data_IF_178724539026
#
_entry.id   IF_178724539026
#
_cell.length_a   1.000
_cell.length_b   1.000
_cell.length_c   1.000
_cell.angle_alpha   90.00
_cell.angle_beta   90.00
_cell.angle_gamma   90.00
#
_symmetry.space_group_name_H-M   'P 1'
#
loop_
_entity.id
_entity.type
_entity.pdbx_description
1 polymer ?
#
# COMPACT_ATOMS: atom_id res chain seq x y z
N UNK A 1 7.98 20.95 14.06
CA UNK A 1 8.56 20.44 14.58
C UNK A 1 9.99 20.25 13.02
N UNK A 2 11.28 19.62 13.97
CA UNK A 2 11.97 19.58 12.45
C UNK A 2 12.09 17.76 12.28
N UNK A 3 12.23 17.69 11.18
CA UNK A 3 12.09 15.94 11.06
C UNK A 3 13.33 15.85 10.67
N UNK A 4 13.88 14.08 11.03
CA UNK A 4 14.71 13.57 11.03
C UNK A 4 14.59 12.65 9.78
N UNK A 5 15.83 12.63 8.86
CA UNK A 5 15.40 12.22 7.91
C UNK A 5 17.03 10.62 7.61
N UNK A 6 16.52 9.53 7.44
CA UNK A 6 17.48 8.59 6.93
C UNK A 6 17.55 7.85 5.43
N UNK A 7 18.34 7.99 5.00
CA UNK A 7 19.17 8.20 3.59
C UNK A 7 19.09 6.57 2.92
N UNK A 8 19.02 5.88 3.67
CA UNK A 8 18.95 3.91 3.53
C UNK A 8 18.61 3.43 4.85
N UNK A 9 18.58 1.87 4.56
CA UNK A 9 17.58 0.88 5.09
C UNK A 9 18.05 0.53 6.47
N UNK A 10 17.12 1.02 7.29
CA UNK A 10 16.93 1.12 8.96
C UNK A 10 16.94 -0.64 9.20
N UNK A 11 18.26 -0.92 9.75
CA UNK A 11 18.04 -2.15 10.84
C UNK A 11 18.25 -2.34 12.06
N UNK A 12 18.00 -2.84 12.84
CA UNK A 12 18.12 -3.03 14.30
C UNK A 12 18.62 -4.67 14.86
N UNK A 13 19.73 -4.17 15.82
CA UNK A 13 19.78 -5.60 16.10
C UNK A 13 21.44 -5.50 16.44
N UNK A 14 22.04 -6.63 17.32
CA UNK A 14 23.13 -6.94 17.19
C UNK A 14 24.04 -7.81 16.24
N UNK A 15 25.00 -7.48 14.99
CA UNK A 15 25.85 -8.27 14.71
C UNK A 15 26.76 -9.14 15.48
N UNK A 16 26.91 -8.95 16.99
CA UNK A 16 28.29 -9.26 17.64
C UNK A 16 28.03 -10.42 17.84
N UNK A 17 27.06 -11.66 17.85
CA UNK A 17 26.75 -12.99 17.81
C UNK A 17 26.92 -13.79 16.37
N UNK A 18 27.07 -12.64 15.65
CA UNK A 18 27.45 -13.23 13.83
C UNK A 18 28.46 -13.26 13.30
N UNK A 19 29.92 -14.30 14.19
CA UNK A 19 30.55 -14.39 14.29
C UNK A 19 30.89 -15.42 13.30
N UNK A 20 31.19 -15.33 11.90
CA UNK A 20 31.96 -16.23 11.04
C UNK A 20 31.01 -17.34 10.26
N UNK A 21 29.73 -17.64 11.12
CA UNK A 21 28.63 -18.92 10.99
C UNK A 21 27.68 -18.61 10.71
N UNK A 22 26.78 -17.87 12.24
CA UNK A 22 25.59 -17.63 12.64
C UNK A 22 24.92 -16.67 11.81
N UNK A 23 23.78 -17.01 11.96
CA UNK A 23 22.44 -15.97 11.52
C UNK A 23 22.70 -14.92 12.28
N UNK A 24 22.92 -13.33 11.77
CA UNK A 24 23.07 -12.47 12.92
C UNK A 24 21.71 -11.99 12.82
N UNK A 25 21.15 -11.38 14.55
CA UNK A 25 20.31 -11.12 15.49
C UNK A 25 20.20 -9.69 14.53
N UNK A 26 19.71 -8.94 13.65
CA UNK A 26 19.06 -8.39 12.60
C UNK A 26 17.81 -8.29 12.05
N UNK A 27 16.77 -7.59 12.45
CA UNK A 27 15.88 -7.02 11.92
C UNK A 27 15.77 -6.15 11.28
N UNK A 28 14.50 -6.13 9.98
CA UNK A 28 14.27 -4.98 9.19
C UNK A 28 13.05 -4.09 9.90
N UNK A 29 13.32 -2.95 9.78
CA UNK A 29 12.09 -1.99 10.69
C UNK A 29 10.98 -1.72 9.48
N UNK A 30 9.54 -2.32 10.06
CA UNK A 30 8.68 -1.74 9.51
C UNK A 30 8.14 -0.43 8.82
N UNK A 31 7.87 0.48 7.89
CA UNK A 31 8.12 1.57 7.81
C UNK A 31 6.44 2.10 6.90
N UNK A 32 5.87 3.28 7.32
CA UNK A 32 4.25 3.17 6.83
C UNK A 32 4.51 4.42 6.03
N UNK A 33 3.17 4.52 4.95
CA UNK A 33 2.94 5.51 4.28
C UNK A 33 1.68 5.65 4.42
N UNK A 34 0.91 6.80 4.28
CA UNK A 34 -0.75 7.01 4.23
C UNK A 34 -1.07 8.33 3.31
N UNK A 35 -2.07 7.62 2.36
CA UNK A 35 -2.48 8.67 1.65
C UNK A 35 -4.30 8.83 1.84
N UNK A 36 -4.83 9.75 1.17
CA UNK A 36 -6.05 9.88 1.04
C UNK A 36 -6.61 10.41 -0.54
N UNK A 37 -7.80 9.19 -0.66
CA UNK A 37 -8.55 9.55 -1.67
C UNK A 37 -9.63 9.85 -1.40
N UNK A 38 -9.84 11.17 -2.54
CA UNK A 38 -11.23 11.85 -1.75
C UNK A 38 -12.31 12.25 -3.26
N UNK A 39 -13.23 11.38 -3.56
CA UNK A 39 -14.57 11.89 -4.70
C UNK A 39 -13.59 13.01 -4.97
N UNK A 40 -13.90 13.58 -6.23
CA UNK A 40 -13.30 14.91 -7.31
C UNK A 40 -13.95 15.11 -8.59
N UNK A 41 -14.72 14.13 -8.79
CA UNK A 41 -15.74 14.60 -9.76
C UNK A 41 -15.47 13.88 -11.06
N UNK A 42 -14.41 13.07 -10.87
CA UNK A 42 -13.88 11.69 -11.51
C UNK A 42 -14.55 10.09 -11.54
N UNK A 43 -14.40 9.64 -12.63
CA UNK A 43 -15.03 8.25 -12.61
C UNK A 43 -14.13 7.24 -12.37
N UNK A 44 -12.27 7.53 -11.97
CA UNK A 44 -11.51 6.81 -11.55
C UNK A 44 -10.60 8.33 -10.89
N UNK A 45 -10.39 7.88 -9.41
CA UNK A 45 -9.33 8.46 -8.32
C UNK A 45 -8.68 7.65 -8.11
N UNK A 46 -7.49 8.30 -8.52
CA UNK A 46 -5.96 7.75 -8.22
C UNK A 46 -5.13 8.42 -7.17
N UNK A 47 -4.32 8.05 -6.07
CA UNK A 47 -3.60 8.50 -5.98
C UNK A 47 -2.28 7.22 -5.69
N UNK A 48 -0.66 7.79 -5.38
CA UNK A 48 0.20 6.97 -5.85
C UNK A 48 1.40 7.05 -4.62
N UNK A 49 1.97 5.73 -4.05
CA UNK A 49 2.99 5.71 -3.09
C UNK A 49 4.46 5.75 -4.03
N UNK A 50 5.22 6.62 -3.30
CA UNK A 50 6.83 6.06 -4.11
C UNK A 50 7.74 5.34 -2.91
N UNK A 51 7.28 4.23 -2.85
CA UNK A 51 8.37 3.00 -2.39
C UNK A 51 10.23 3.04 -2.91
N UNK A 52 11.08 2.69 -1.81
CA UNK A 52 12.24 2.66 -2.94
C UNK A 52 12.50 0.81 -3.80
N UNK A 53 13.45 0.95 -4.39
CA UNK A 53 13.64 -0.26 -5.10
C UNK A 53 13.80 -1.61 -4.08
N UNK A 54 13.21 -2.35 -4.77
CA UNK A 54 13.33 -4.03 -3.74
C UNK A 54 12.67 -4.04 -2.68
N UNK A 55 11.80 -3.04 -2.14
CA UNK A 55 10.97 -2.97 -1.14
C UNK A 55 10.17 -4.30 -1.01
N UNK A 56 10.16 -5.02 0.16
CA UNK A 56 8.72 -5.69 0.55
C UNK A 56 7.66 -5.06 0.86
N UNK A 57 6.88 -5.35 0.09
CA UNK A 57 4.76 -4.71 1.05
C UNK A 57 4.62 -5.79 2.13
N UNK A 58 4.44 -5.97 3.39
CA UNK A 58 3.98 -6.37 4.24
C UNK A 58 2.27 -6.32 4.13
N UNK A 59 1.49 -5.25 3.99
CA UNK A 59 0.25 -5.01 4.00
C UNK A 59 -0.07 -3.99 3.23
N UNK A 60 -1.39 -3.85 3.66
CA UNK A 60 -2.23 -2.47 3.24
C UNK A 60 -3.45 -2.66 4.29
N UNK A 61 -3.86 -1.16 4.51
CA UNK A 61 -4.66 -0.99 5.21
C UNK A 61 -5.52 -0.33 5.16
N UNK A 62 -6.69 -0.22 4.29
CA UNK A 62 -7.83 0.74 3.74
C UNK A 62 -9.28 1.24 4.63
N UNK A 63 -8.98 1.86 4.99
CA UNK A 63 -10.16 2.79 5.79
C UNK A 63 -10.99 3.59 5.36
N UNK A 64 -12.08 3.44 4.89
CA UNK A 64 -13.77 4.36 4.14
C UNK A 64 -14.29 5.05 5.28
N UNK A 65 -13.65 6.73 5.53
CA UNK A 65 -14.23 7.33 6.36
C UNK A 65 -15.43 7.91 6.17
N UNK A 66 -16.05 8.10 4.17
CA UNK A 66 -16.83 8.44 3.73
C UNK A 66 -17.28 7.37 2.94
N UNK A 67 -18.37 6.78 2.68
CA UNK A 67 -18.84 5.79 1.65
C UNK A 67 -18.70 6.03 0.40
N UNK A 68 -18.03 5.25 -0.52
CA UNK A 68 -18.43 5.73 -1.87
C UNK A 68 -20.16 5.55 -2.47
N UNK A 69 -20.67 6.51 -2.99
CA UNK A 69 -21.44 6.45 -3.12
C UNK A 69 -22.37 6.03 -5.07
N UNK A 70 -21.56 5.19 -5.28
CA UNK A 70 -21.70 5.39 -6.96
C UNK A 70 -23.21 4.32 -6.85
N UNK A 71 -24.30 4.12 -7.65
CA UNK A 71 -25.01 3.57 -8.30
C UNK A 71 -25.00 2.19 -8.58
N UNK A 72 -24.05 1.61 -8.93
CA UNK A 72 -23.83 -0.39 -8.27
C UNK A 72 -22.80 -0.69 -7.67
N UNK A 73 -21.20 0.25 -7.71
CA UNK A 73 -20.00 -0.53 -7.60
C UNK A 73 -18.97 0.39 -7.21
N UNK A 74 -18.54 0.80 -6.19
CA UNK A 74 -17.26 1.51 -5.85
C UNK A 74 -16.08 0.39 -5.11
N UNK A 75 -15.11 0.34 -6.46
CA UNK A 75 -13.88 -1.38 -6.00
C UNK A 75 -12.97 0.04 -6.00
N UNK A 76 -11.88 -0.61 -4.84
CA UNK A 76 -10.42 0.04 -4.67
C UNK A 76 -9.48 -1.18 -4.98
N UNK A 77 -8.72 -0.79 -6.18
CA UNK A 77 -7.50 -1.48 -6.52
C UNK A 77 -6.09 -1.11 -6.09
N UNK A 78 -4.71 -1.73 -6.02
CA UNK A 78 -4.16 -1.29 -5.96
C UNK A 78 -2.75 -2.19 -6.80
N UNK A 79 -1.74 -1.42 -7.41
CA UNK A 79 -1.22 -1.99 -8.75
C UNK A 79 0.18 -0.95 -9.23
N UNK A 80 0.73 -1.83 -9.64
CA UNK A 80 1.91 -0.61 -11.11
C UNK A 80 1.54 0.28 -12.02
N UNK A 81 0.02 0.61 -11.75
CA UNK A 81 -0.10 1.61 -12.28
C UNK A 81 -1.96 2.01 -12.34
N UNK A 82 -1.95 2.91 -12.37
CA UNK A 82 -3.14 3.14 -12.37
C UNK A 82 -4.64 2.34 -12.47
N UNK A 83 -5.89 1.82 -11.77
CA UNK A 83 -6.69 0.76 -11.79
C UNK A 83 -5.66 -0.84 -12.16
N UNK A 84 -4.55 -0.60 -12.38
CA UNK A 84 -3.92 -1.72 -11.54
C UNK A 84 -4.40 -2.71 -10.54
N UNK A 85 -3.96 -3.85 -10.52
CA UNK A 85 -4.67 -4.86 -9.40
C UNK A 85 -3.33 -5.82 -9.37
N UNK A 86 -2.13 -5.36 -9.26
CA UNK A 86 -1.36 -6.51 -9.17
C UNK A 86 -1.24 -6.61 -7.45
N UNK A 87 -1.44 -5.74 -6.71
CA UNK A 87 -1.11 -6.16 -5.08
C UNK A 87 -2.54 -6.31 -4.49
N UNK A 88 -3.36 -5.63 -4.94
CA UNK A 88 -4.78 -5.65 -4.57
C UNK A 88 -5.69 -5.52 -4.91
N UNK A 89 -6.65 -7.28 -5.33
CA UNK A 89 -7.52 -7.16 -6.46
C UNK A 89 -8.95 -6.51 -5.87
N UNK A 90 -10.01 -5.98 -6.82
CA UNK A 90 -10.71 -4.86 -6.22
C UNK A 90 -11.76 -5.17 -4.49
N UNK A 91 -11.20 -4.08 -3.60
CA UNK A 91 -12.00 -4.12 -2.66
C UNK A 91 -12.99 -3.17 -2.32
N UNK A 92 -13.80 -3.78 -1.90
CA UNK A 92 -15.44 -2.57 -1.93
C UNK A 92 -14.97 -1.94 -0.45
N UNK A 93 -15.38 -0.70 -1.00
CA UNK A 93 -15.53 1.09 -0.63
C UNK A 93 -16.44 1.77 -0.19
N UNK A 94 -17.81 0.96 -0.79
CA UNK A 94 -18.99 1.28 -0.24
C UNK A 94 -19.79 1.68 0.94
N UNK A 95 -18.77 0.84 1.70
CA UNK A 95 -19.09 1.18 2.88
C UNK A 95 -17.75 1.71 4.01
N UNK A 96 -18.25 2.84 4.88
CA UNK A 96 -17.84 3.68 5.78
C UNK A 96 -17.29 2.62 7.35
N UNK A 97 -16.17 1.48 6.80
CA UNK A 97 -15.40 0.99 7.44
C UNK A 97 -14.10 0.22 7.03
N UNK A 98 -12.90 0.00 7.85
CA UNK A 98 -11.93 -0.92 7.46
C UNK A 98 -12.15 -2.06 6.52
N UNK A 99 -12.14 -1.64 5.60
CA UNK A 99 -12.01 -3.10 4.52
C UNK A 99 -11.17 -4.23 4.65
N UNK A 100 -11.58 -5.74 4.93
CA UNK A 100 -10.97 -6.72 4.91
C UNK A 100 -10.31 -7.54 3.51
N UNK A 101 -8.98 -7.58 3.32
CA UNK A 101 -8.30 -7.31 2.20
C UNK A 101 -7.61 -8.98 2.37
N UNK A 102 -8.43 -9.61 1.63
CA UNK A 102 -7.81 -11.22 1.40
C UNK A 102 -6.75 -11.29 -0.09
N UNK A 103 -5.62 -11.83 0.48
CA UNK A 103 -4.70 -12.04 -1.21
C UNK A 103 -4.48 -12.79 -1.54
N UNK A 104 -4.53 -13.15 -2.92
CA UNK A 104 -4.13 -14.42 -4.00
C UNK A 104 -2.42 -14.83 -3.35
N UNK A 105 -1.98 -15.58 -3.66
CA UNK A 105 -0.76 -15.99 -4.04
C UNK A 105 -0.02 -15.23 -4.97
N UNK A 106 -0.31 -15.10 -5.91
CA UNK A 106 -0.16 -14.12 -6.92
C UNK A 106 0.22 -12.64 -6.41
N UNK A 107 -0.68 -12.55 -6.26
CA UNK A 107 -0.92 -10.98 -5.17
C UNK A 107 0.59 -10.82 -4.17
N UNK A 108 0.58 -11.99 -2.71
CA UNK A 108 1.64 -12.31 -1.94
C UNK A 108 2.83 -12.21 -2.56
N UNK A 109 3.21 -12.55 -3.98
CA UNK A 109 4.40 -13.26 -4.61
C UNK A 109 4.90 -11.90 -5.28
N UNK A 110 3.73 -11.33 -5.64
CA UNK A 110 4.13 -9.32 -5.70
C UNK A 110 4.27 -8.42 -5.21
N UNK A 111 4.32 -8.70 -3.87
CA UNK A 111 4.48 -7.90 -2.64
C UNK A 111 5.73 -8.15 -2.15
N UNK A 112 6.08 -9.49 -2.41
CA UNK A 112 7.31 -10.20 -1.78
C UNK A 112 8.89 -8.87 -1.98
N UNK A 113 8.12 -8.89 -3.55
CA UNK A 113 9.65 -7.51 -3.80
C UNK A 113 8.78 -6.71 -5.06
N UNK A 114 8.75 -5.85 -5.04
CA UNK A 114 8.50 -4.75 -6.04
C UNK A 114 9.70 -4.37 -7.11
N UNK A 115 10.43 -4.93 -7.23
CA UNK A 115 11.76 -4.52 -8.04
C UNK A 115 11.74 -3.16 -8.33
N UNK A 116 12.20 -3.31 -9.21
CA UNK A 116 12.16 -1.66 -10.19
C UNK A 116 10.86 -0.73 -10.23
N UNK A 117 9.80 -1.38 -9.81
CA UNK A 117 9.12 -0.11 -10.24
C UNK A 117 8.55 0.25 -8.74
N UNK A 118 8.87 1.46 -8.05
CA UNK A 118 9.14 2.14 -6.94
C UNK A 118 7.29 2.49 -7.13
N UNK A 119 6.85 3.34 -7.67
CA UNK A 119 5.38 3.56 -7.84
C UNK A 119 4.31 2.27 -7.50
N UNK A 120 3.69 2.74 -6.27
CA UNK A 120 2.70 1.69 -6.35
C UNK A 120 1.22 2.96 -6.23
N UNK A 121 -0.10 2.43 -7.45
CA UNK A 121 -0.97 3.10 -7.65
C UNK A 121 -2.00 2.53 -6.85
N UNK A 122 -3.04 3.20 -6.43
CA UNK A 122 -4.39 3.35 -5.50
C UNK A 122 -5.29 3.78 -6.24
N UNK A 123 -6.12 2.79 -6.29
CA UNK A 123 -7.28 3.70 -7.48
C UNK A 123 -8.85 2.79 -7.19
N UNK A 124 -9.77 4.22 -6.64
CA UNK A 124 -11.07 3.45 -6.57
C UNK A 124 -11.44 4.16 -7.70
N UNK A 125 -12.46 3.12 -8.29
CA UNK A 125 -13.45 3.06 -9.36
C UNK A 125 -14.78 2.98 -9.28
N UNK A 126 -15.65 3.88 -9.20
CA UNK A 126 -16.88 4.13 -9.18
C UNK A 126 -17.42 3.77 -10.17
N UNK A 127 -18.79 2.42 -10.31
CA UNK A 127 -19.29 2.18 -11.82
C UNK A 127 -20.76 2.74 -11.34
N UNK A 128 -21.75 2.89 -12.46
CA UNK A 128 -22.93 3.52 -12.31
C UNK A 128 -23.19 4.84 -12.78
N UNK A 129 -23.57 5.27 -11.95
CA UNK A 129 -23.71 6.74 -11.55
C UNK A 129 -22.51 7.12 -10.75
N UNK A 130 -21.89 8.38 -11.27
CA UNK A 130 -20.96 8.89 -10.87
C UNK A 130 -20.95 8.92 -9.31
N UNK A 131 -20.11 9.06 -8.21
CA UNK A 131 -20.27 8.74 -6.97
C UNK A 131 -19.92 10.45 -7.04
N UNK A 132 -20.65 11.12 -6.14
CA UNK A 132 -20.34 12.70 -5.40
C UNK A 132 -20.43 12.39 -3.68
N UNK A 133 -20.12 11.58 -3.14
CA UNK A 133 -19.14 11.36 -2.32
C UNK A 133 -18.50 10.12 -2.27
N UNK A 134 -17.03 10.08 -1.54
CA UNK A 134 -16.40 9.40 -0.90
C UNK A 134 -15.26 9.43 -0.41
N UNK A 135 -14.79 8.94 0.54
CA UNK A 135 -13.13 9.30 1.19
C UNK A 135 -12.37 8.17 1.80
N UNK A 136 -11.39 7.84 1.07
CA UNK A 136 -10.71 6.63 1.64
C UNK A 136 -9.30 6.64 2.15
N UNK A 137 -9.12 6.59 3.25
CA UNK A 137 -7.50 6.77 3.79
C UNK A 137 -7.05 5.22 3.21
N UNK A 138 -5.66 5.00 3.04
CA UNK A 138 -4.89 4.23 2.22
C UNK A 138 -3.65 4.50 2.61
N UNK A 139 -3.49 3.14 4.29
CA UNK A 139 -1.97 3.14 4.70
C UNK A 139 -1.09 1.83 4.09
N UNK A 140 -0.18 2.13 3.40
CA UNK A 140 1.15 1.01 3.18
C UNK A 140 1.85 0.40 3.83
N UNK A 141 2.06 -0.70 4.74
CA UNK A 141 3.10 -1.40 5.40
C UNK A 141 4.42 -1.65 4.63
N UNK A 142 5.52 -1.18 4.43
CA UNK A 142 6.23 -2.13 3.53
C UNK A 142 8.10 -1.95 4.49
N UNK A 143 8.85 -3.17 4.17
CA UNK A 143 10.00 -2.74 4.88
C UNK A 143 11.22 -2.73 3.63
N UNK A 144 12.01 -2.00 3.59
CA UNK A 144 13.46 -1.63 2.78
C UNK A 144 14.13 -2.56 2.54
N UNK A 145 14.43 -2.87 1.34
CA UNK A 145 15.52 -4.23 1.13
C UNK A 145 16.98 -3.38 2.09
N UNK A 146 17.83 -4.05 2.93
CA UNK A 146 19.06 -3.35 3.25
C UNK A 146 19.93 -4.07 2.32
N UNK A 147 20.71 -3.64 1.58
CA UNK A 147 21.99 -4.29 0.72
C UNK A 147 23.02 -5.14 1.86
#
# INVERSE_FOLDING_TARGET
MAATHFSGPVQAGTKKDADQTGAANIGSVLLTQTLTLTQNGTTAVTAAFVLPANSQIVGFNVDTVTAWNSGTSDTLTIGTAAAGSQYVGGVSVATAARAAISYTAAELLAMSNIGVNTTVDVTVTPVGTAATAGTTIVTIEYIQAAQ
#
